data_IF_027596875035
#
_entry.id   IF_027596875035
#
_cell.length_a   1.000
_cell.length_b   1.000
_cell.length_c   1.000
_cell.angle_alpha   90.00
_cell.angle_beta   90.00
_cell.angle_gamma   90.00
#
_symmetry.space_group_name_H-M   'P 1'
#
loop_
_entity.id
_entity.type
_entity.pdbx_description
1 polymer ?
#
# COMPACT_ATOMS: atom_id res chain seq x y z
N UNK A 1 14.65 14.39 -31.35
CA UNK A 1 14.16 13.54 -29.99
C UNK A 1 13.17 13.86 -29.32
N UNK A 2 11.70 13.50 -29.76
CA UNK A 2 10.39 14.16 -29.24
C UNK A 2 10.18 13.93 -27.86
N UNK A 3 10.04 14.82 -27.16
CA UNK A 3 9.63 14.97 -25.54
C UNK A 3 8.47 14.59 -25.90
N UNK A 4 8.22 13.12 -25.40
CA UNK A 4 6.25 12.69 -25.27
C UNK A 4 5.67 13.54 -24.15
N UNK A 5 4.58 14.39 -24.78
CA UNK A 5 4.00 14.53 -24.07
C UNK A 5 3.12 13.89 -23.02
N UNK A 6 3.51 13.73 -22.25
CA UNK A 6 3.16 13.12 -21.57
C UNK A 6 1.83 13.26 -20.98
N UNK A 7 0.48 12.69 -21.42
CA UNK A 7 -0.71 13.22 -21.23
C UNK A 7 -1.35 13.70 -19.42
N UNK A 8 -1.53 14.48 -19.14
CA UNK A 8 -2.41 14.82 -17.67
C UNK A 8 -1.79 14.23 -16.31
N UNK A 9 -0.85 14.77 -15.47
CA UNK A 9 -0.96 13.93 -14.25
C UNK A 9 -2.19 14.13 -13.83
N UNK A 10 -3.29 13.03 -13.32
CA UNK A 10 -4.81 13.30 -12.55
C UNK A 10 -4.36 13.58 -10.93
N UNK A 11 -3.67 15.11 -10.68
CA UNK A 11 -3.53 15.86 -9.41
C UNK A 11 -4.39 14.97 -8.83
N UNK A 12 -5.32 15.33 -8.73
CA UNK A 12 -6.75 14.46 -7.37
C UNK A 12 -6.53 13.32 -7.51
N UNK A 13 -6.25 12.54 -8.35
CA UNK A 13 -6.27 11.48 -7.69
C UNK A 13 -4.49 11.06 -7.09
N UNK A 14 -3.74 11.41 -7.84
CA UNK A 14 -2.33 11.71 -7.19
C UNK A 14 -2.40 11.80 -5.78
N UNK A 15 -2.98 12.70 -5.24
CA UNK A 15 -3.33 13.32 -3.62
C UNK A 15 -4.32 12.23 -3.05
N UNK A 16 -5.11 11.57 -3.46
CA UNK A 16 -5.88 10.67 -2.83
C UNK A 16 -5.50 9.98 -2.62
N UNK A 17 -4.78 8.97 -4.09
CA UNK A 17 -3.93 7.97 -3.53
C UNK A 17 -2.36 8.10 -2.38
N UNK A 18 -2.03 9.19 -2.41
CA UNK A 18 -1.16 9.74 -1.45
C UNK A 18 -1.32 9.45 0.16
N UNK A 19 -2.91 10.56 -0.05
CA UNK A 19 -3.41 10.59 1.14
C UNK A 19 -3.64 9.38 2.20
N UNK A 20 -4.48 8.30 0.96
CA UNK A 20 -4.69 6.59 1.29
C UNK A 20 -3.68 5.80 1.76
N UNK A 21 -2.44 6.36 0.94
CA UNK A 21 -1.11 5.40 0.81
C UNK A 21 -0.33 5.47 2.77
N UNK A 22 -0.51 7.19 2.81
CA UNK A 22 0.38 7.50 3.73
C UNK A 22 -0.39 7.39 5.33
N UNK A 23 -2.21 6.88 5.21
CA UNK A 23 -2.87 6.69 6.15
C UNK A 23 -2.30 5.36 6.95
N UNK A 24 -2.43 4.54 5.11
CA UNK A 24 -2.47 3.27 6.18
C UNK A 24 -1.04 2.60 6.70
N UNK A 25 0.15 3.16 6.01
CA UNK A 25 1.38 2.95 6.68
C UNK A 25 1.78 4.06 7.85
N UNK A 26 0.99 5.22 8.34
CA UNK A 26 0.95 5.17 9.26
C UNK A 26 0.38 4.97 10.63
N UNK A 27 -0.99 4.32 10.17
CA UNK A 27 -1.46 3.13 11.37
C UNK A 27 -0.66 1.66 11.41
N UNK A 28 -0.21 1.18 10.16
CA UNK A 28 0.84 -0.06 10.22
C UNK A 28 2.00 0.07 11.13
N UNK A 29 2.38 1.72 10.96
CA UNK A 29 3.47 1.67 11.69
C UNK A 29 3.27 1.64 13.36
N UNK A 30 1.81 2.62 13.73
CA UNK A 30 1.37 2.88 15.31
C UNK A 30 0.84 1.44 15.76
N UNK A 31 0.47 0.29 14.87
CA UNK A 31 0.02 -1.06 14.93
C UNK A 31 1.45 -1.82 15.15
N UNK A 32 2.53 -1.79 14.40
CA UNK A 32 4.06 -2.36 14.88
C UNK A 32 4.57 -1.66 16.06
N UNK A 33 4.34 -0.56 16.35
CA UNK A 33 5.26 0.54 17.48
C UNK A 33 4.15 0.04 18.71
N UNK A 34 2.76 -0.56 18.65
CA UNK A 34 2.58 -1.31 20.04
C UNK A 34 3.32 -1.94 20.36
N UNK A 35 3.11 -3.25 19.54
CA UNK A 35 3.49 -4.58 19.84
C UNK A 35 5.73 -4.46 19.77
N UNK A 36 6.06 -3.42 19.44
CA UNK A 36 7.40 -3.49 19.19
C UNK A 36 8.33 -3.55 21.18
N UNK A 37 9.14 -4.68 21.66
CA UNK A 37 9.59 -4.12 22.68
C UNK A 37 10.83 -3.15 22.53
N UNK A 38 11.62 -3.41 21.31
CA UNK A 38 12.96 -2.52 21.36
C UNK A 38 12.91 -1.85 19.55
N UNK A 39 13.39 -0.92 19.58
CA UNK A 39 13.69 0.20 18.75
C UNK A 39 14.47 -1.28 17.22
N UNK A 40 14.68 -2.41 17.44
CA UNK A 40 15.11 -3.25 16.49
C UNK A 40 14.16 -3.93 15.83
N UNK A 41 12.71 -4.36 16.96
CA UNK A 41 11.61 -5.02 16.41
C UNK A 41 10.96 -3.93 15.70
N UNK A 42 11.16 -2.71 16.04
CA UNK A 42 10.09 -1.35 15.06
C UNK A 42 10.75 -1.50 13.61
N UNK A 43 12.10 -1.66 13.64
CA UNK A 43 12.75 -1.68 11.96
C UNK A 43 12.07 -3.22 11.10
N UNK A 44 12.25 -4.48 11.90
CA UNK A 44 11.88 -5.42 11.27
C UNK A 44 10.94 -5.56 10.13
N UNK A 45 9.52 -5.09 10.33
CA UNK A 45 8.28 -5.24 9.86
C UNK A 45 8.85 -4.55 8.40
N UNK A 46 9.51 -2.95 8.20
CA UNK A 46 9.72 -2.40 6.91
C UNK A 46 10.53 -3.58 6.29
N UNK A 47 11.82 -4.08 6.80
CA UNK A 47 12.50 -4.41 6.08
C UNK A 47 12.05 -5.70 5.95
N UNK A 48 11.90 -6.53 6.71
CA UNK A 48 11.20 -8.02 5.99
C UNK A 48 9.85 -8.57 5.48
N UNK A 49 8.98 -7.21 5.62
CA UNK A 49 7.90 -7.26 5.18
C UNK A 49 7.67 -6.73 3.75
N UNK A 50 7.83 -5.21 4.25
CA UNK A 50 6.90 -4.24 3.62
C UNK A 50 8.07 -4.21 2.01
N UNK A 51 9.23 -4.29 2.31
CA UNK A 51 10.68 -3.95 1.03
C UNK A 51 9.94 -5.16 0.10
N UNK A 52 9.78 -6.85 0.38
CA UNK A 52 9.64 -7.64 -0.58
C UNK A 52 8.47 -7.53 -1.15
N UNK A 53 6.96 -6.73 -0.11
CA UNK A 53 5.90 -6.91 -0.68
C UNK A 53 6.18 -5.61 -1.33
N UNK A 54 6.74 -4.54 -1.55
CA UNK A 54 6.95 -3.61 -2.29
C UNK A 54 7.05 -4.16 -3.49
N UNK A 55 8.10 -5.13 -3.56
CA UNK A 55 9.13 -5.74 -5.02
C UNK A 55 7.87 -6.55 -5.50
N UNK A 56 7.46 -7.15 -4.69
CA UNK A 56 6.35 -7.93 -5.36
C UNK A 56 4.37 -7.07 -6.07
N UNK A 57 4.87 -5.97 -5.38
CA UNK A 57 3.65 -4.74 -6.11
C UNK A 57 3.79 -4.10 -7.19
N UNK A 58 4.20 -4.65 -8.24
CA UNK A 58 4.52 -4.61 -9.30
C UNK A 58 5.41 -2.71 -9.53
N UNK A 59 6.23 -2.31 -8.51
CA UNK A 59 7.14 -1.37 -9.23
C UNK A 59 7.75 -1.51 -10.30
N UNK A 60 8.71 -2.45 -10.72
CA UNK A 60 9.40 -2.75 -11.88
C UNK A 60 8.72 -3.85 -13.22
N UNK A 61 7.72 -4.53 -12.84
CA UNK A 61 6.91 -4.92 -13.96
C UNK A 61 5.68 -4.79 -14.33
N UNK A 62 4.98 -5.18 -15.21
CA UNK A 62 3.27 -5.24 -14.91
C UNK A 62 3.10 -7.11 -14.54
N UNK A 63 1.97 -7.19 -14.11
CA UNK A 63 1.42 -8.10 -13.59
C UNK A 63 1.03 -8.89 -14.34
N UNK A 64 0.56 -8.36 -15.78
CA UNK A 64 0.14 -9.45 -17.19
C UNK A 64 1.20 -10.40 -17.59
N UNK A 65 2.48 -9.91 -16.88
CA UNK A 65 4.31 -10.67 -17.50
C UNK A 65 3.86 -12.03 -16.38
N UNK A 66 3.57 -12.09 -15.60
CA UNK A 66 3.79 -12.71 -14.45
C UNK A 66 3.73 -14.36 -14.52
N UNK A 67 3.99 -15.56 -14.30
CA UNK A 67 3.55 -16.53 -14.22
C UNK A 67 2.20 -16.78 -13.28
N UNK A 68 1.25 -17.76 -13.14
CA UNK A 68 -0.04 -17.94 -12.50
C UNK A 68 -0.11 -17.48 -11.51
N UNK A 69 1.26 -18.41 -10.69
CA UNK A 69 1.53 -18.75 -9.01
C UNK A 69 1.67 -16.74 -8.76
N UNK A 70 2.38 -16.20 -9.17
CA UNK A 70 2.85 -15.02 -9.31
C UNK A 70 2.17 -14.07 -9.38
N UNK A 71 1.36 -14.08 -10.22
CA UNK A 71 0.11 -13.42 -10.38
C UNK A 71 -0.63 -12.99 -9.48
N UNK A 72 -1.42 -14.44 -8.96
CA UNK A 72 -2.17 -14.34 -7.88
C UNK A 72 -1.24 -13.56 -6.61
N UNK A 73 -0.48 -13.52 -6.55
CA UNK A 73 0.20 -13.98 -5.40
C UNK A 73 0.44 -12.23 -5.10
N UNK A 74 0.59 -11.19 -6.15
CA UNK A 74 0.62 -9.77 -6.63
C UNK A 74 -0.75 -9.35 -6.14
N UNK A 75 -2.09 -9.46 -6.84
CA UNK A 75 -3.14 -9.60 -6.89
C UNK A 75 -3.55 -9.88 -4.60
N UNK A 76 -3.05 -10.50 -3.98
CA UNK A 76 -3.60 -10.69 -2.88
C UNK A 76 -2.91 -9.47 -2.23
N UNK A 77 -2.22 -8.52 -2.84
CA UNK A 77 -1.14 -7.49 -2.03
C UNK A 77 -1.48 -6.54 -2.21
N UNK A 78 -2.46 -5.65 -1.14
CA UNK A 78 -2.98 -4.10 -0.99
C UNK A 78 -1.33 -3.25 -1.61
N UNK A 79 -0.25 -3.18 -1.34
CA UNK A 79 0.74 -2.06 -1.74
C UNK A 79 0.46 -2.29 -3.30
N UNK A 80 0.36 -3.41 -4.11
CA UNK A 80 0.30 -4.10 -5.61
C UNK A 80 -0.71 -2.71 -6.38
N UNK A 81 -2.12 -2.15 -5.38
CA UNK A 81 -2.93 -1.80 -6.22
C UNK A 81 -2.77 0.14 -5.39
N UNK A 82 -1.64 0.32 -4.62
CA UNK A 82 -1.18 1.72 -3.94
C UNK A 82 -0.41 2.20 -5.13
N UNK A 83 0.52 1.16 -5.74
CA UNK A 83 1.63 1.32 -6.78
C UNK A 83 1.10 1.49 -8.39
N UNK A 84 -0.11 0.76 -8.78
CA UNK A 84 -0.79 0.90 -9.64
C UNK A 84 -1.61 1.79 -10.16
N UNK A 85 -2.51 2.73 -8.87
CA UNK A 85 -3.05 3.91 -9.19
C UNK A 85 -2.12 4.67 -9.25
N UNK A 86 -0.70 5.04 -8.51
CA UNK A 86 -0.10 5.74 -8.37
C UNK A 86 0.20 6.06 -10.02
N UNK A 87 0.71 4.44 -10.19
CA UNK A 87 1.57 4.55 -11.58
C UNK A 87 0.40 5.21 -12.91
N UNK A 88 -1.06 4.96 -12.69
CA UNK A 88 -2.19 5.17 -13.51
C UNK A 88 -2.28 6.69 -13.59
N UNK A 89 -1.51 7.33 -12.35
CA UNK A 89 -2.45 8.72 -12.06
C UNK A 89 -1.08 9.69 -12.08
N UNK A 90 0.14 9.02 -12.65
CA UNK A 90 1.46 10.03 -13.35
C UNK A 90 1.34 9.57 -14.70
N UNK A 91 1.17 8.22 -15.21
CA UNK A 91 1.40 8.29 -16.45
C UNK A 91 0.17 7.80 -17.60
N UNK A 92 -0.80 7.61 -17.19
CA UNK A 92 -2.22 7.22 -17.68
C UNK A 92 -2.25 5.75 -17.56
N UNK A 93 -1.36 4.95 -17.41
CA UNK A 93 -1.68 3.68 -17.94
C UNK A 93 -1.80 3.14 -16.41
N UNK A 94 -2.92 1.83 -16.68
CA UNK A 94 -2.96 0.81 -14.99
C UNK A 94 -3.14 -0.79 -15.39
N UNK A 95 -2.48 -1.40 -14.85
CA UNK A 95 -2.77 -2.86 -14.65
C UNK A 95 -4.13 -3.40 -14.29
N UNK A 96 -5.09 -2.99 -13.51
CA UNK A 96 -5.83 -3.72 -13.20
C UNK A 96 -7.06 -2.24 -13.42
N UNK A 97 -8.14 -2.21 -12.70
CA UNK A 97 -9.61 -1.51 -13.15
C UNK A 97 -9.65 -0.41 -11.74
N UNK A 98 -9.57 1.07 -11.78
CA UNK A 98 -8.38 1.66 -10.70
C UNK A 98 -9.95 2.09 -9.75
N UNK A 99 -11.36 1.43 -10.24
CA UNK A 99 -12.41 1.82 -9.00
C UNK A 99 -12.22 0.42 -8.66
N UNK A 100 -11.50 -0.79 -9.07
CA UNK A 100 -11.57 -2.04 -7.85
C UNK A 100 -10.06 -2.20 -6.89
N UNK A 101 -9.08 -1.43 -7.25
CA UNK A 101 -7.91 -0.99 -7.11
C UNK A 101 -8.43 -0.14 -5.44
N UNK A 102 -9.23 1.15 -5.39
CA UNK A 102 -9.77 2.26 -4.99
C UNK A 102 -10.87 1.70 -3.85
N UNK A 103 -11.49 0.80 -3.96
CA UNK A 103 -12.03 -0.39 -3.35
C UNK A 103 -11.34 -1.12 -2.37
N UNK A 104 -10.46 -2.12 -2.73
CA UNK A 104 -9.53 -2.40 -2.27
C UNK A 104 -8.27 -1.87 -1.08
N UNK A 105 -7.96 -0.41 -1.50
CA UNK A 105 -7.31 0.04 -0.67
C UNK A 105 -8.08 1.25 0.59
N UNK A 106 -9.33 1.26 0.41
CA UNK A 106 -10.36 1.71 1.03
C UNK A 106 -11.08 0.78 1.94
N UNK A 107 -10.65 -0.43 1.87
CA UNK A 107 -11.29 -1.59 2.96
C UNK A 107 -10.46 -2.20 3.72
N UNK A 108 -9.14 -1.99 2.97
CA UNK A 108 -7.52 -2.14 3.85
C UNK A 108 -7.59 -1.47 4.74
N UNK A 109 -7.93 0.15 4.52
CA UNK A 109 -7.44 1.05 5.06
C UNK A 109 -8.75 1.00 6.66
N UNK A 110 -9.96 1.12 6.33
CA UNK A 110 -10.84 0.40 7.13
C UNK A 110 -10.93 -0.53 8.00
N UNK A 111 -10.64 -1.67 7.60
CA UNK A 111 -9.74 -3.02 8.47
C UNK A 111 -8.67 -2.36 9.35
N UNK A 112 -7.58 -2.22 8.69
CA UNK A 112 -6.57 -1.02 9.55
C UNK A 112 -6.84 -0.27 10.53
N UNK A 113 -7.33 0.10 10.33
CA UNK A 113 -7.88 1.57 11.13
C UNK A 113 -8.94 0.65 12.70
N UNK A 114 -9.77 0.16 12.38
CA UNK A 114 -10.99 -1.07 13.09
C UNK A 114 -9.56 -1.51 13.65
N UNK A 115 -8.94 -2.52 13.37
CA UNK A 115 -7.90 -3.09 14.22
C UNK A 115 -7.15 -2.10 15.14
N UNK A 116 -6.71 -0.83 14.90
CA UNK A 116 -5.54 0.13 15.37
C UNK A 116 -6.73 0.72 16.68
N UNK A 117 -8.39 1.00 16.59
CA UNK A 117 -8.86 1.25 17.08
C UNK A 117 -8.82 0.27 17.76
N UNK A 118 -9.34 -0.90 17.50
CA UNK A 118 -9.31 -1.94 18.84
C UNK A 118 -8.32 -2.30 19.51
N UNK A 119 -6.62 -2.42 19.03
CA UNK A 119 -5.92 -2.50 20.08
C UNK A 119 -5.78 -1.18 21.27
N UNK A 120 -5.76 0.13 20.65
CA UNK A 120 -6.10 1.15 21.64
C UNK A 120 -6.74 1.29 22.91
N UNK A 121 -8.22 0.93 22.40
CA UNK A 121 -9.05 0.42 23.29
C UNK A 121 -8.73 -0.47 24.20
N UNK A 122 -8.75 -1.72 23.54
CA UNK A 122 -7.87 -2.58 24.52
C UNK A 122 -7.32 -2.28 25.52
N UNK A 123 -6.39 -1.44 25.48
CA UNK A 123 -5.76 -0.77 26.51
C UNK A 123 -3.88 -2.57 26.23
N UNK A 124 -4.07 -2.53 25.27
CA UNK A 124 -3.03 -3.48 25.36
C UNK A 124 -1.59 -2.41 25.17
N UNK A 125 -0.68 -2.87 26.05
CA UNK A 125 0.47 -2.27 26.64
C UNK A 125 0.47 -1.02 27.24
N UNK A 126 -0.76 -0.43 27.18
CA UNK A 126 -0.30 1.16 27.80
C UNK A 126 -1.27 1.22 29.28
N UNK A 127 -1.79 0.29 29.94
CA UNK A 127 -1.92 0.25 31.10
C UNK A 127 -1.25 -1.35 31.78
N UNK A 128 0.38 -0.91 31.91
CA UNK A 128 0.80 -1.36 33.21
C UNK A 128 2.14 -1.68 33.03
#
# INVERSE_FOLDING_TARGET
MSFATMPFPNLGLTLLVLLLTSAMFSIAGLINGIYARSFDGISIIPTFILMPLTYLGGVFYSVEILPELWRNVTLFNPIFYMIDVFRYASMGFSDVNILQSLIILIACLIVLAATCLQLLVRGVRIRN
#
